data_IF_957415965492
#
_entry.id   IF_957415965492
#
_cell.length_a   1.000
_cell.length_b   1.000
_cell.length_c   1.000
_cell.angle_alpha   90.00
_cell.angle_beta   90.00
_cell.angle_gamma   90.00
#
_symmetry.space_group_name_H-M   'P 1'
#
loop_
_entity.id
_entity.type
_entity.pdbx_description
1 polymer ?
#
# COMPACT_ATOMS: atom_id res chain seq x y z
N UNK A 1 -5.90 -16.42 -18.30
CA UNK A 1 -4.96 -16.42 -17.21
C UNK A 1 -4.46 -14.93 -16.97
N UNK A 2 -5.21 -14.61 -15.61
CA UNK A 2 -5.11 -12.93 -15.17
C UNK A 2 -3.59 -12.82 -14.29
N UNK A 3 -2.90 -12.65 -15.55
CA UNK A 3 -1.45 -12.68 -14.26
C UNK A 3 -1.77 -10.97 -13.56
N UNK A 4 -1.27 -11.40 -12.43
CA UNK A 4 -1.19 -9.89 -11.14
C UNK A 4 0.27 -9.37 -12.23
N UNK A 5 -0.11 -8.47 -12.34
CA UNK A 5 0.79 -7.14 -12.72
C UNK A 5 1.72 -6.68 -11.42
N UNK A 6 2.85 -6.76 -11.49
CA UNK A 6 3.86 -6.58 -10.89
C UNK A 6 4.48 -5.35 -11.41
N UNK A 7 4.30 -4.46 -9.95
CA UNK A 7 4.81 -3.06 -10.39
C UNK A 7 6.68 -3.05 -10.31
N UNK A 8 7.63 -2.23 -11.19
CA UNK A 8 8.27 -1.93 -10.98
C UNK A 8 8.85 -0.63 -9.73
N UNK A 9 8.13 0.03 -9.78
CA UNK A 9 8.07 1.29 -8.58
C UNK A 9 7.77 0.08 -7.26
N UNK A 10 9.11 0.39 -6.19
CA UNK A 10 8.63 0.00 -4.94
C UNK A 10 7.39 0.39 -4.17
N UNK A 11 6.58 -0.82 -4.09
CA UNK A 11 4.92 -0.47 -3.63
C UNK A 11 4.78 -1.45 -2.34
N UNK A 12 4.06 -0.96 -1.36
CA UNK A 12 3.39 -0.99 -0.27
C UNK A 12 2.08 -1.45 0.20
N UNK A 13 1.65 -1.94 1.14
CA UNK A 13 0.30 -2.05 1.20
C UNK A 13 -0.15 -1.71 2.82
N UNK A 14 -1.03 -1.37 3.10
CA UNK A 14 -1.21 -0.16 4.31
C UNK A 14 -2.62 -0.57 4.76
N UNK A 15 -3.01 -0.53 5.52
CA UNK A 15 -4.28 -0.40 6.41
C UNK A 15 -4.96 1.44 6.71
N UNK A 16 -6.03 1.09 6.61
CA UNK A 16 -6.69 2.93 6.61
C UNK A 16 -5.64 3.56 7.72
N UNK A 17 -5.45 3.04 9.20
CA UNK A 17 -5.34 3.34 10.14
C UNK A 17 -3.68 3.62 9.79
N UNK A 18 -2.66 3.37 9.35
CA UNK A 18 -1.17 3.13 9.30
C UNK A 18 -1.34 4.36 7.93
N UNK A 19 -2.14 4.15 7.40
CA UNK A 19 -2.53 5.83 5.79
C UNK A 19 -2.66 7.15 6.85
N UNK A 20 -3.41 7.07 7.53
CA UNK A 20 -3.47 8.17 8.50
C UNK A 20 -2.01 8.60 9.32
N UNK A 21 -1.63 7.79 9.38
CA UNK A 21 -0.06 8.01 10.09
C UNK A 21 0.56 8.64 9.20
N UNK A 22 0.95 8.08 8.46
CA UNK A 22 1.48 8.85 7.27
C UNK A 22 1.45 10.14 6.88
N UNK A 23 -0.11 10.34 6.61
CA UNK A 23 -0.28 11.56 6.50
C UNK A 23 0.12 12.11 7.10
N UNK A 24 -0.25 12.25 8.79
CA UNK A 24 0.00 13.33 9.71
C UNK A 24 1.42 12.74 10.15
N UNK A 25 2.37 11.90 9.43
CA UNK A 25 3.79 11.76 10.04
C UNK A 25 4.51 12.81 8.56
N UNK A 26 5.95 13.03 9.14
CA UNK A 26 7.22 14.22 8.74
C UNK A 26 7.89 12.76 7.27
N UNK A 27 7.66 11.54 8.02
CA UNK A 27 8.83 10.59 7.64
C UNK A 27 8.81 10.65 5.88
N UNK A 28 7.93 11.16 4.87
CA UNK A 28 7.42 11.41 3.88
C UNK A 28 7.89 12.54 2.92
N UNK A 29 7.62 13.76 3.92
CA UNK A 29 7.53 15.00 3.71
C UNK A 29 8.72 15.60 2.54
N UNK A 30 10.12 15.19 2.43
CA UNK A 30 11.09 15.53 2.12
C UNK A 30 11.67 15.39 0.76
N UNK A 31 10.99 14.46 0.08
CA UNK A 31 11.72 14.22 -1.24
C UNK A 31 11.01 13.23 -2.17
N UNK A 32 9.87 12.35 -1.66
CA UNK A 32 9.39 10.88 -2.10
C UNK A 32 8.70 11.36 -2.86
N UNK A 33 8.69 11.27 -4.42
CA UNK A 33 7.19 11.64 -5.37
C UNK A 33 6.03 10.04 -5.31
N UNK A 34 5.56 10.52 -4.06
CA UNK A 34 4.01 9.48 -3.52
C UNK A 34 2.88 9.17 -4.55
N UNK A 35 2.55 7.79 -4.63
CA UNK A 35 1.39 7.47 -5.47
C UNK A 35 0.58 6.75 -4.30
N UNK A 36 -0.81 6.72 -4.51
CA UNK A 36 -1.71 6.13 -3.06
C UNK A 36 -2.62 5.70 -4.24
N UNK A 37 -3.17 3.86 -3.78
CA UNK A 37 -4.23 3.42 -4.28
C UNK A 37 -4.89 3.69 -3.29
N UNK A 38 -5.99 4.30 -3.12
CA UNK A 38 -7.32 4.57 -1.67
C UNK A 38 -8.16 3.75 -2.07
N UNK A 39 -9.16 2.74 -1.29
CA UNK A 39 -9.92 2.34 -0.92
C UNK A 39 -11.20 2.70 -0.30
N UNK A 40 -10.95 3.06 0.93
CA UNK A 40 -12.11 3.69 1.68
C UNK A 40 -11.92 5.02 2.18
N UNK A 41 -10.47 5.34 2.39
CA UNK A 41 -10.20 6.74 2.77
C UNK A 41 -9.87 7.66 2.01
N UNK A 42 -10.69 8.67 1.39
CA UNK A 42 -10.50 9.91 0.36
C UNK A 42 -9.46 10.78 0.96
N UNK A 43 -8.55 10.74 0.43
CA UNK A 43 -7.37 12.36 1.00
C UNK A 43 -6.68 12.76 -0.25
N UNK A 44 -6.62 14.04 -0.01
CA UNK A 44 -6.33 15.27 -1.15
C UNK A 44 -5.22 15.88 -0.85
N UNK A 45 -4.02 15.16 0.10
CA UNK A 45 -3.26 15.46 0.76
C UNK A 45 -1.57 15.67 -0.32
N UNK A 46 -1.04 17.42 -0.84
CA UNK A 46 0.16 17.11 -1.43
C UNK A 46 1.02 16.04 -1.09
N UNK A 47 1.49 15.56 0.26
CA UNK A 47 2.12 14.08 0.45
C UNK A 47 1.94 13.26 -1.34
N UNK A 48 0.86 12.91 -1.54
CA UNK A 48 0.63 12.17 -2.84
C UNK A 48 0.78 12.80 -4.10
N UNK A 49 1.79 12.94 -5.01
CA UNK A 49 1.65 12.98 -6.31
C UNK A 49 0.85 12.51 -7.25
N UNK A 50 0.19 11.56 -7.16
CA UNK A 50 -1.09 10.24 -7.69
C UNK A 50 -1.88 10.13 -6.39
N UNK A 51 -3.24 10.33 -6.40
CA UNK A 51 -3.87 9.23 -5.68
C UNK A 51 -5.19 8.94 -6.95
N UNK A 52 -5.37 7.35 -6.44
CA UNK A 52 -6.11 6.44 -7.34
C UNK A 52 -7.24 5.93 -6.60
N UNK A 53 -8.39 6.15 -6.40
CA UNK A 53 -9.82 5.45 -5.74
C UNK A 53 -9.86 4.13 -6.83
N UNK A 54 -9.92 2.98 -5.87
CA UNK A 54 -10.26 1.77 -6.21
C UNK A 54 -12.09 1.64 -6.20
N UNK A 55 -12.92 0.77 -7.18
CA UNK A 55 -14.47 0.87 -6.92
C UNK A 55 -14.72 -0.26 -5.83
N UNK A 56 -15.30 0.03 -5.21
CA UNK A 56 -15.79 -1.04 -3.80
C UNK A 56 -16.58 -1.83 -4.61
N UNK A 57 -15.41 -3.32 -4.41
CA UNK A 57 -16.35 -4.31 -5.10
C UNK A 57 -14.96 -5.60 -5.21
N UNK A 58 -15.21 -6.66 -4.80
CA UNK A 58 -14.35 -7.66 -4.25
C UNK A 58 -14.21 -8.14 -5.67
N UNK A 59 -14.75 -8.56 -6.51
CA UNK A 59 -15.29 -8.77 -7.57
C UNK A 59 -14.23 -8.32 -9.29
N UNK A 60 -14.51 -6.83 -8.85
CA UNK A 60 -13.33 -6.24 -10.14
C UNK A 60 -11.83 -5.34 -9.24
N UNK A 61 -11.94 -5.52 -7.77
CA UNK A 61 -10.95 -5.06 -7.03
C UNK A 61 -9.54 -5.43 -7.73
N UNK A 62 -9.01 -6.54 -8.33
CA UNK A 62 -7.93 -6.96 -8.98
C UNK A 62 -7.52 -6.31 -9.86
N UNK A 63 -8.45 -6.39 -11.07
CA UNK A 63 -8.28 -5.51 -11.96
C UNK A 63 -8.11 -3.78 -11.94
N UNK A 64 -9.09 -3.51 -11.44
CA UNK A 64 -8.94 -1.85 -11.24
C UNK A 64 -7.07 -1.73 -10.82
N UNK A 65 -6.99 -2.65 -9.28
CA UNK A 65 -5.52 -2.36 -8.63
C UNK A 65 -4.41 -2.76 -9.68
N UNK A 66 -4.18 -3.32 -10.73
CA UNK A 66 -3.80 -3.51 -11.92
C UNK A 66 -3.78 -2.76 -12.71
N UNK A 67 -5.10 -2.08 -13.27
CA UNK A 67 -5.05 -0.77 -13.79
C UNK A 67 -4.77 0.52 -13.09
N UNK A 68 -4.42 0.71 -11.37
CA UNK A 68 -4.24 2.11 -11.46
C UNK A 68 -2.32 1.69 -10.81
N UNK A 69 -2.29 0.22 -10.73
CA UNK A 69 -0.66 -0.06 -10.39
C UNK A 69 -0.10 0.58 -11.61
N UNK A 70 -0.66 -0.21 -12.86
CA UNK A 70 -0.14 0.18 -14.13
C UNK A 70 0.24 2.04 -14.16
N UNK A 71 -0.82 2.14 -13.96
CA UNK A 71 -0.24 3.84 -13.94
C UNK A 71 0.03 4.93 -13.42
N UNK A 72 0.31 4.17 -12.28
CA UNK A 72 1.01 4.65 -11.15
C UNK A 72 2.48 4.44 -11.36
N UNK A 73 2.91 3.15 -11.88
CA UNK A 73 4.79 2.57 -12.46
C UNK A 73 4.50 3.75 -13.49
N UNK A 74 3.41 4.28 -14.13
CA UNK A 74 3.93 4.81 -15.48
C UNK A 74 4.32 6.73 -15.05
N UNK A 75 3.96 6.84 -13.89
CA UNK A 75 4.51 8.01 -13.29
C UNK A 75 5.32 8.49 -12.64
N UNK A 76 6.76 7.63 -12.45
CA UNK A 76 7.99 7.37 -12.18
C UNK A 76 7.68 8.53 -10.71
N UNK A 77 7.30 7.25 -9.89
CA UNK A 77 7.09 7.74 -8.77
C UNK A 77 8.47 6.86 -7.36
N UNK A 78 8.73 7.20 -6.74
CA UNK A 78 9.69 6.45 -5.88
C UNK A 78 8.84 5.88 -5.27
N UNK A 79 7.48 5.65 -5.01
CA UNK A 79 6.92 4.95 -3.92
C UNK A 79 5.79 4.64 -4.19
N UNK A 80 4.54 3.66 -4.37
CA UNK A 80 3.42 3.21 -4.39
C UNK A 80 2.80 2.89 -2.88
N UNK A 81 1.87 3.74 -2.47
CA UNK A 81 1.13 2.80 -1.41
C UNK A 81 -0.19 2.04 -1.54
N UNK A 82 -0.64 1.47 -1.54
CA UNK A 82 -1.88 0.86 -1.46
C UNK A 82 -2.79 0.76 -0.18
N UNK A 83 -3.93 1.30 0.08
CA UNK A 83 -4.48 0.73 1.15
C UNK A 83 -5.61 -0.35 0.84
N UNK A 84 -4.92 -1.06 1.63
CA UNK A 84 -6.02 -2.61 1.71
C UNK A 84 -7.48 -2.90 2.07
N UNK A 85 -8.28 -3.06 1.64
CA UNK A 85 -9.70 -3.11 1.75
C UNK A 85 -9.78 -4.21 3.11
N UNK A 86 -11.00 -3.81 4.19
CA UNK A 86 -11.54 -4.30 5.54
C UNK A 86 -11.26 -6.07 5.40
N UNK A 87 -10.81 -6.24 6.65
CA UNK A 87 -10.69 -7.64 6.99
C UNK A 87 -11.57 -8.85 6.86
N UNK A 88 -12.94 -8.20 5.95
CA UNK A 88 -14.37 -8.96 6.46
C UNK A 88 -14.41 -9.65 5.65
N UNK A 89 -15.29 -11.08 5.90
CA UNK A 89 -15.03 -12.48 4.79
C UNK A 89 -15.11 -11.96 3.86
N UNK A 90 -16.05 -11.23 3.41
CA UNK A 90 -16.26 -11.31 1.77
C UNK A 90 -15.06 -10.40 0.85
N UNK A 91 -14.00 -9.94 1.83
CA UNK A 91 -12.54 -9.77 1.32
C UNK A 91 -12.00 -10.80 2.12
N UNK A 92 -11.41 -11.59 2.26
CA UNK A 92 -10.73 -12.68 2.84
C UNK A 92 -9.92 -13.45 1.77
N UNK A 93 -10.39 -13.23 0.50
CA UNK A 93 -9.50 -13.95 -0.42
C UNK A 93 -8.77 -12.81 -1.21
N UNK A 94 -9.46 -11.82 -1.51
CA UNK A 94 -8.53 -10.37 -1.82
C UNK A 94 -7.13 -10.31 -1.07
N UNK A 95 -7.71 -9.47 0.44
CA UNK A 95 -6.59 -9.47 1.44
C UNK A 95 -5.65 -10.93 1.55
N UNK A 96 -5.63 -12.13 1.30
CA UNK A 96 -4.80 -13.22 0.98
C UNK A 96 -3.93 -12.98 0.07
N UNK A 97 -4.59 -12.77 -1.16
CA UNK A 97 -3.80 -12.66 -2.43
C UNK A 97 -2.94 -11.24 -2.48
N UNK A 98 -3.45 -10.43 -1.98
CA UNK A 98 -2.75 -8.94 -1.44
C UNK A 98 -1.30 -9.04 -0.80
N UNK A 99 -1.82 -10.18 0.18
CA UNK A 99 -0.50 -10.32 1.15
C UNK A 99 0.53 -11.35 1.00
N UNK A 100 0.63 -11.65 -0.47
CA UNK A 100 1.10 -12.56 -1.14
C UNK A 100 1.77 -11.52 -2.35
N UNK A 101 1.63 -10.52 -2.63
CA UNK A 101 1.75 -9.69 -4.06
C UNK A 101 2.48 -8.80 -3.61
N UNK A 102 2.45 -7.95 -2.53
CA UNK A 102 2.50 -6.84 -2.18
C UNK A 102 2.99 -6.77 -0.59
N UNK A 103 4.13 -6.18 -0.52
CA UNK A 103 4.61 -6.33 1.14
C UNK A 103 3.74 -5.43 2.11
N UNK A 104 3.84 -5.85 3.05
CA UNK A 104 3.05 -4.48 4.18
C UNK A 104 4.34 -3.37 4.17
N UNK A 105 4.09 -2.58 4.86
CA UNK A 105 4.08 -1.01 5.43
C UNK A 105 4.48 -1.29 6.42
N UNK A 106 6.02 -1.31 6.60
CA UNK A 106 6.59 -1.89 8.39
C UNK A 106 6.92 -0.40 8.87
N UNK A 107 6.66 -0.31 10.00
CA UNK A 107 7.21 0.73 10.72
C UNK A 107 8.97 0.38 11.33
N UNK A 108 10.40 0.86 10.24
CA UNK A 108 11.46 0.77 11.28
C UNK A 108 11.63 1.77 12.38
N UNK A 109 12.68 1.08 13.32
CA UNK A 109 12.55 1.74 15.01
C UNK A 109 12.87 3.06 14.90
N UNK A 110 11.90 3.65 15.06
CA UNK A 110 11.49 5.39 15.33
C UNK A 110 11.65 6.10 13.83
N UNK A 111 11.45 5.51 12.41
CA UNK A 111 11.27 6.11 11.08
C UNK A 111 10.21 5.26 10.77
N UNK A 112 9.70 5.72 9.68
CA UNK A 112 8.86 4.84 8.78
C UNK A 112 9.90 4.91 7.37
N UNK A 113 10.37 3.62 7.31
CA UNK A 113 11.61 3.24 6.25
C UNK A 113 11.06 2.12 5.89
N UNK A 114 11.06 2.31 4.69
CA UNK A 114 10.95 1.37 3.38
C UNK A 114 12.31 0.18 3.94
N UNK A 115 11.02 -0.76 5.02
CA UNK A 115 12.04 -1.99 4.72
C UNK A 115 12.52 -2.64 3.95
N UNK A 116 14.32 -2.49 3.85
CA UNK A 116 14.22 -3.39 2.60
C UNK A 116 14.21 -4.62 2.83
N UNK A 117 13.94 -5.71 2.08
CA UNK A 117 12.99 -6.96 1.94
C UNK A 117 14.16 -7.82 2.48
N UNK A 118 15.52 -7.78 2.62
CA UNK A 118 16.24 -8.67 3.32
C UNK A 118 16.11 -8.37 4.89
N UNK A 119 15.30 -7.88 5.08
CA UNK A 119 14.93 -7.26 7.15
C UNK A 119 13.73 -8.04 7.35
N UNK A 120 12.73 -8.11 6.82
CA UNK A 120 11.33 -8.42 7.28
C UNK A 120 11.17 -9.59 7.91
N UNK A 121 12.12 -10.56 7.57
CA UNK A 121 11.95 -12.26 8.56
C UNK A 121 12.49 -11.61 9.87
N UNK A 122 12.56 -10.85 10.71
CA UNK A 122 13.14 -10.21 11.72
C UNK A 122 12.13 -9.93 12.49
N UNK A 123 11.46 -8.83 12.11
CA UNK A 123 10.29 -8.02 12.84
C UNK A 123 9.31 -8.39 13.28
N UNK A 124 8.43 -10.13 12.34
CA UNK A 124 6.87 -10.36 12.48
C UNK A 124 6.63 -10.67 13.69
N UNK A 125 8.01 -11.14 14.48
CA UNK A 125 7.50 -11.61 16.01
C UNK A 125 7.41 -10.89 17.52
N UNK A 126 7.98 -9.48 17.54
CA UNK A 126 8.00 -8.87 18.50
C UNK A 126 6.18 -7.78 18.87
N UNK A 127 5.40 -7.90 18.04
CA UNK A 127 4.39 -7.31 18.15
C UNK A 127 2.86 -7.64 18.05
N UNK A 128 2.67 -8.79 18.93
CA UNK A 128 1.25 -9.16 19.18
C UNK A 128 1.23 -9.65 20.32
N UNK A 129 1.02 -9.11 21.37
CA UNK A 129 0.50 -9.67 22.99
C UNK A 129 1.19 -8.65 23.91
N UNK A 130 -0.36 -7.95 24.09
CA UNK A 130 -0.87 -7.60 25.31
C UNK A 130 -2.51 -7.67 25.25
#
# INVERSE_FOLDING_TARGET
MDVAYIPTTTTFRCISEQLQIVLLGDAFQHRQAMGIVTFATTTDSDLFAKIIPIPKGVTNYFRALNDALRELDQAGLDLILVEQPPESEEWGSVNERLRKLIQPLAKGDGNWTIVDTAIATAITYDVFFD
#
